data_IF_034433345532
#
_entry.id   IF_034433345532
#
_cell.length_a   1.000
_cell.length_b   1.000
_cell.length_c   1.000
_cell.angle_alpha   90.00
_cell.angle_beta   90.00
_cell.angle_gamma   90.00
#
_symmetry.space_group_name_H-M   'P 1'
#
loop_
_entity.id
_entity.type
_entity.pdbx_description
1 polymer ?
#
# COMPACT_ATOMS: atom_id res chain seq x y z
N UNK A 1 19.19 16.83 9.50
CA UNK A 1 20.24 16.65 8.84
C UNK A 1 20.07 16.24 8.57
N UNK A 2 19.83 16.22 8.62
CA UNK A 2 19.87 16.08 7.77
C UNK A 2 19.63 14.93 8.18
N UNK A 3 19.41 14.90 8.77
CA UNK A 3 20.28 14.53 8.72
C UNK A 3 19.22 14.45 8.31
N UNK A 4 19.06 13.84 8.55
CA UNK A 4 18.81 13.42 8.21
C UNK A 4 18.56 13.32 7.86
N UNK A 5 18.02 13.91 7.97
CA UNK A 5 17.86 13.17 7.33
C UNK A 5 18.23 12.55 7.43
N UNK A 6 17.71 12.99 6.92
CA UNK A 6 18.32 12.12 6.83
C UNK A 6 19.02 11.29 7.13
N UNK A 7 18.85 10.81 7.31
CA UNK A 7 18.75 10.19 7.91
C UNK A 7 18.25 9.47 8.08
N UNK A 8 17.61 9.33 7.76
CA UNK A 8 17.14 8.49 7.79
C UNK A 8 16.55 7.98 7.19
N UNK A 9 16.41 8.28 6.77
CA UNK A 9 15.91 7.88 5.79
C UNK A 9 17.41 7.29 5.86
N UNK A 10 17.60 7.44 6.46
CA UNK A 10 18.14 6.68 6.27
C UNK A 10 18.21 5.42 6.69
N UNK A 11 17.95 5.52 7.14
CA UNK A 11 17.85 4.09 7.48
C UNK A 11 16.72 3.76 7.44
N UNK A 12 16.14 3.63 7.05
CA UNK A 12 15.34 3.15 6.65
C UNK A 12 15.34 2.97 5.70
N UNK A 13 15.92 3.04 5.59
CA UNK A 13 16.17 2.72 4.61
C UNK A 13 16.13 2.25 4.68
N UNK A 14 16.60 1.08 5.10
CA UNK A 14 17.29 0.42 4.87
C UNK A 14 16.27 -0.50 5.34
N UNK A 15 15.76 -0.45 5.27
CA UNK A 15 15.71 -0.83 5.54
C UNK A 15 14.80 -1.07 5.25
N UNK A 16 14.72 -0.86 4.55
CA UNK A 16 14.47 -0.64 4.07
C UNK A 16 14.15 0.49 3.85
N UNK A 17 13.79 0.44 4.31
CA UNK A 17 13.18 0.80 4.14
C UNK A 17 13.53 1.76 3.90
N UNK A 18 14.18 1.86 4.08
CA UNK A 18 14.66 2.56 3.40
C UNK A 18 14.08 3.89 2.16
N UNK A 19 13.49 3.01 1.82
CA UNK A 19 12.47 4.19 1.32
C UNK A 19 11.60 3.84 1.84
N UNK A 20 10.91 5.22 2.51
CA UNK A 20 9.46 4.71 2.75
C UNK A 20 8.03 5.23 1.96
N UNK A 21 7.18 4.46 1.59
CA UNK A 21 6.44 4.81 0.89
C UNK A 21 4.97 5.66 1.60
N UNK A 22 4.88 6.40 0.71
CA UNK A 22 3.86 7.41 1.51
C UNK A 22 2.43 6.86 1.65
N UNK A 23 1.94 6.65 2.86
CA UNK A 23 0.84 6.21 3.37
C UNK A 23 -0.68 6.95 2.67
N UNK A 24 -1.42 6.29 1.84
CA UNK A 24 -2.49 6.69 1.05
C UNK A 24 -3.47 7.13 2.26
N UNK A 25 -3.50 8.85 2.23
CA UNK A 25 -4.27 9.14 3.55
C UNK A 25 -5.79 8.61 3.56
N UNK A 26 -6.44 7.74 2.67
CA UNK A 26 -7.54 7.33 2.61
C UNK A 26 -7.59 5.90 3.57
N UNK A 27 -6.28 5.33 3.09
CA UNK A 27 -6.23 4.12 3.47
C UNK A 27 -5.63 3.93 5.23
N UNK A 28 -4.93 5.37 5.92
CA UNK A 28 -4.18 5.71 6.87
C UNK A 28 -4.99 4.39 8.27
N UNK A 29 -6.61 4.48 8.35
CA UNK A 29 -7.54 3.62 9.18
C UNK A 29 -6.89 2.07 8.96
N UNK A 30 -7.41 2.04 8.25
CA UNK A 30 -7.24 0.55 7.55
C UNK A 30 -6.12 0.14 7.76
N UNK A 31 -5.06 0.48 7.47
CA UNK A 31 -3.83 -0.03 7.57
C UNK A 31 -3.07 0.00 9.11
N UNK A 32 -3.46 0.72 10.32
CA UNK A 32 -3.56 1.13 11.52
C UNK A 32 -4.51 0.15 11.98
N UNK A 33 -5.55 -0.86 11.64
CA UNK A 33 -6.56 -1.55 12.34
C UNK A 33 -6.24 -2.97 11.60
N UNK A 34 -5.59 -2.88 10.51
CA UNK A 34 -4.30 -3.81 10.44
C UNK A 34 -2.87 -4.54 11.24
N UNK A 35 -2.38 -3.15 10.96
CA UNK A 35 -1.67 -3.32 11.74
C UNK A 35 -1.78 -4.24 13.22
N UNK A 36 -3.01 -3.70 13.81
CA UNK A 36 -3.39 -4.46 15.36
C UNK A 36 -3.85 -5.54 15.16
N UNK A 37 -4.76 -5.75 14.06
CA UNK A 37 -4.81 -7.23 14.16
C UNK A 37 -3.54 -8.04 13.80
N UNK A 38 -2.80 -8.13 12.98
CA UNK A 38 -1.12 -8.27 12.79
C UNK A 38 -0.44 -9.06 14.36
N UNK A 39 -0.40 -7.76 14.87
CA UNK A 39 0.15 -8.18 16.56
C UNK A 39 -0.56 -8.71 17.41
N UNK A 40 -1.93 -8.81 17.21
CA UNK A 40 -2.84 -9.77 17.98
C UNK A 40 -2.50 -11.08 17.17
N UNK A 41 -2.08 -11.70 15.87
CA UNK A 41 -2.31 -12.80 16.09
C UNK A 41 -0.82 -13.22 15.71
N UNK A 42 0.00 -12.46 15.73
CA UNK A 42 1.26 -12.64 16.31
C UNK A 42 1.75 -13.13 18.03
N UNK A 43 0.72 -12.11 18.64
CA UNK A 43 0.66 -12.36 20.09
C UNK A 43 0.02 -13.75 20.08
N UNK A 44 -1.23 -14.20 19.71
CA UNK A 44 -1.56 -15.56 19.66
C UNK A 44 -0.81 -16.48 19.18
N UNK A 45 0.32 -16.56 18.55
CA UNK A 45 0.86 -17.54 17.87
C UNK A 45 2.09 -18.11 18.71
N UNK A 46 2.45 -16.57 19.15
CA UNK A 46 3.25 -17.09 20.33
C UNK A 46 3.07 -17.48 21.46
N UNK A 47 1.75 -17.67 22.11
CA UNK A 47 1.04 -18.13 23.03
C UNK A 47 0.55 -19.72 22.66
N UNK A 48 0.97 -19.92 21.56
CA UNK A 48 0.18 -21.48 21.07
C UNK A 48 -1.08 -21.44 21.02
N UNK A 49 -1.66 -20.23 20.71
CA UNK A 49 -3.14 -19.59 20.42
C UNK A 49 -3.42 -20.11 18.96
N UNK A 50 -4.25 -20.67 18.38
CA UNK A 50 -5.11 -20.59 17.35
C UNK A 50 -6.46 -19.86 17.20
N UNK A 51 -6.47 -18.56 17.11
CA UNK A 51 -8.19 -17.88 17.27
C UNK A 51 -8.84 -17.73 15.63
N UNK A 52 -10.10 -18.31 15.62
CA UNK A 52 -10.13 -18.55 14.40
C UNK A 52 -10.94 -16.68 14.09
N UNK A 53 -11.23 -16.60 15.21
CA UNK A 53 -11.19 -15.12 15.13
C UNK A 53 -10.74 -13.99 14.04
N UNK A 54 -9.23 -14.11 14.73
CA UNK A 54 -8.31 -13.43 14.20
C UNK A 54 -8.00 -13.89 12.67
N UNK A 55 -8.12 -14.98 12.08
CA UNK A 55 -7.79 -15.59 11.00
C UNK A 55 -9.00 -14.76 10.22
N UNK A 56 -10.49 -15.12 10.88
CA UNK A 56 -11.48 -14.60 9.84
C UNK A 56 -11.68 -13.14 9.20
N UNK A 57 -10.75 -12.41 10.44
CA UNK A 57 -10.84 -10.57 10.83
C UNK A 57 -9.34 -10.85 9.30
N UNK A 58 -8.59 -11.29 9.51
CA UNK A 58 -7.36 -11.29 8.51
C UNK A 58 -7.92 -10.92 7.18
N UNK A 59 -8.78 -12.34 6.87
CA UNK A 59 -9.09 -12.73 5.51
C UNK A 59 -10.06 -11.71 4.91
N UNK A 60 -11.25 -10.93 5.94
CA UNK A 60 -11.75 -9.96 5.57
C UNK A 60 -10.70 -8.68 4.95
N UNK A 61 -10.24 -8.58 5.82
CA UNK A 61 -8.92 -7.78 5.41
C UNK A 61 -8.82 -7.43 4.08
N UNK A 62 -8.04 -9.04 3.51
CA UNK A 62 -7.16 -8.94 3.02
C UNK A 62 -8.52 -8.93 0.98
N UNK A 63 -9.39 -9.53 1.25
CA UNK A 63 -10.74 -9.10 0.59
C UNK A 63 -10.62 -7.61 0.04
N UNK A 64 -10.71 -7.11 1.45
CA UNK A 64 -11.00 -5.25 0.94
C UNK A 64 -9.98 -4.68 0.16
N UNK A 65 -8.40 -5.14 0.60
CA UNK A 65 -7.58 -4.64 0.06
C UNK A 65 -7.66 -5.13 -1.56
N UNK A 66 -7.71 -6.73 -1.36
CA UNK A 66 -7.81 -6.96 -3.16
C UNK A 66 -8.42 -5.87 -3.72
N UNK A 67 -9.50 -5.85 -3.35
CA UNK A 67 -10.83 -4.83 -4.05
C UNK A 67 -10.29 -3.56 -4.20
N UNK A 68 -9.65 -3.19 -3.32
CA UNK A 68 -8.82 -1.55 -3.68
C UNK A 68 -8.29 -2.13 -5.05
N UNK A 69 -7.10 -3.03 -4.90
CA UNK A 69 -6.06 -2.91 -5.69
C UNK A 69 -6.82 -3.25 -7.02
N UNK A 70 -7.91 -3.74 -7.39
CA UNK A 70 -8.93 -3.91 -8.48
C UNK A 70 -9.19 -2.68 -9.07
N UNK A 71 -9.77 -1.79 -7.99
CA UNK A 71 -10.02 -0.55 -8.47
C UNK A 71 -9.00 0.16 -8.90
N UNK A 72 -7.66 -0.01 -8.10
CA UNK A 72 -6.72 1.39 -8.82
C UNK A 72 -6.03 0.72 -9.72
N UNK A 73 -5.98 -0.17 -10.21
CA UNK A 73 -5.91 -1.09 -11.49
C UNK A 73 -6.77 0.03 -12.60
N UNK A 74 -7.78 -0.09 -12.19
CA UNK A 74 -8.73 0.11 -13.21
C UNK A 74 -8.87 1.20 -13.40
N UNK A 75 -8.56 2.32 -12.51
CA UNK A 75 -8.08 3.79 -12.61
C UNK A 75 -6.56 3.85 -13.31
N UNK A 76 -5.99 3.48 -13.27
CA UNK A 76 -4.46 3.44 -13.41
C UNK A 76 -4.76 3.13 -15.24
N UNK A 77 -5.17 2.33 -15.69
CA UNK A 77 -5.77 2.48 -16.96
C UNK A 77 -6.30 2.91 -17.64
N UNK A 78 -7.71 4.11 -16.98
CA UNK A 78 -8.07 4.98 -17.33
C UNK A 78 -7.18 6.10 -17.75
N UNK A 79 -6.18 6.28 -16.80
CA UNK A 79 -5.02 7.41 -16.98
C UNK A 79 -4.26 7.03 -17.88
N UNK A 80 -3.83 6.09 -18.09
CA UNK A 80 -3.10 5.46 -19.60
C UNK A 80 -3.66 5.90 -20.38
N UNK A 81 -5.14 6.13 -20.65
CA UNK A 81 -5.59 5.73 -21.67
C UNK A 81 -5.57 7.74 -21.63
N UNK A 82 -6.09 8.21 -20.80
CA UNK A 82 -5.43 9.98 -20.67
C UNK A 82 -4.72 10.49 -21.19
N UNK A 83 -3.23 9.63 -20.61
CA UNK A 83 -2.05 9.91 -21.18
C UNK A 83 -1.99 10.19 -22.79
N UNK A 84 -2.41 8.89 -23.12
CA UNK A 84 -1.91 9.00 -24.52
C UNK A 84 -2.90 10.14 -24.95
N UNK A 85 -3.72 10.36 -24.83
CA UNK A 85 -4.51 11.69 -25.29
C UNK A 85 -4.01 12.81 -25.70
N UNK A 86 -3.37 12.94 -24.40
CA UNK A 86 -2.51 14.58 -24.10
C UNK A 86 -1.22 14.07 -24.73
N UNK A 87 -0.65 13.18 -25.10
CA UNK A 87 0.40 13.10 -25.64
C UNK A 87 -0.40 13.46 -27.42
N UNK A 88 -1.14 12.71 -28.18
CA UNK A 88 -1.50 13.28 -29.19
C UNK A 88 -1.66 14.93 -29.14
N UNK A 89 -2.32 15.89 -28.28
CA UNK A 89 -2.59 16.59 -28.18
C UNK A 89 -1.48 17.54 -28.05
N UNK A 90 -0.17 17.19 -27.63
CA UNK A 90 0.73 17.63 -27.31
C UNK A 90 0.54 19.08 -26.16
N UNK A 91 -0.99 18.40 -25.52
CA UNK A 91 -0.93 19.07 -23.64
C UNK A 91 -0.38 18.88 -22.68
N UNK A 92 0.88 19.80 -22.85
CA UNK A 92 1.84 19.73 -21.75
C UNK A 92 1.43 20.00 -20.09
N UNK A 93 0.63 20.60 -19.84
CA UNK A 93 -0.54 20.31 -18.52
C UNK A 93 -1.31 19.17 -18.74
N UNK A 94 -1.40 18.78 -19.51
CA UNK A 94 -2.53 17.59 -18.90
C UNK A 94 -1.85 16.62 -18.61
N UNK A 95 -0.10 16.40 -19.69
CA UNK A 95 0.99 15.31 -19.68
C UNK A 95 0.76 15.10 -18.01
N UNK A 96 1.55 16.20 -17.39
CA UNK A 96 1.96 16.52 -15.91
C UNK A 96 0.65 16.14 -15.36
N UNK A 97 -0.16 16.63 -15.15
CA UNK A 97 -1.13 16.52 -14.15
C UNK A 97 -1.62 14.46 -14.28
N UNK A 98 -1.65 13.91 -15.72
CA UNK A 98 -1.95 12.39 -16.04
C UNK A 98 -0.76 11.98 -15.15
N UNK A 99 0.81 12.30 -15.25
CA UNK A 99 1.51 11.54 -14.75
C UNK A 99 1.91 11.56 -13.12
N UNK A 100 1.39 12.82 -12.53
CA UNK A 100 1.50 12.84 -11.27
C UNK A 100 -0.03 11.97 -11.05
N UNK A 101 -0.53 12.22 -11.61
CA UNK A 101 -1.81 11.26 -10.79
C UNK A 101 -1.74 9.22 -11.05
N UNK A 102 -0.74 8.91 -12.24
CA UNK A 102 -0.28 7.56 -11.99
C UNK A 102 0.72 7.32 -10.54
N UNK A 103 1.59 8.28 -10.86
CA UNK A 103 2.73 8.09 -9.49
C UNK A 103 1.84 7.96 -8.26
N UNK A 104 0.83 8.58 -7.88
CA UNK A 104 0.02 8.34 -6.57
C UNK A 104 -0.45 7.21 -6.85
N UNK A 105 -1.08 6.87 -7.54
CA UNK A 105 -2.19 5.58 -8.14
C UNK A 105 -0.82 4.42 -8.00
N UNK A 106 0.53 4.69 -8.48
CA UNK A 106 1.82 2.89 -8.73
C UNK A 106 1.57 3.08 -6.64
N UNK A 107 2.14 4.34 -6.26
CA UNK A 107 2.21 3.86 -4.75
C UNK A 107 1.24 3.42 -3.69
N UNK A 108 0.27 3.87 -4.24
CA UNK A 108 -1.24 2.68 -3.80
C UNK A 108 -1.41 2.02 -4.14
N UNK A 109 -0.84 1.51 -5.50
CA UNK A 109 -1.13 0.10 -5.38
C UNK A 109 -0.22 -0.60 -4.88
N UNK A 110 1.11 -0.59 -4.78
CA UNK A 110 2.35 -0.84 -4.28
C UNK A 110 1.91 -0.86 -2.79
N UNK A 111 1.50 -0.10 -2.14
CA UNK A 111 1.27 -0.09 -0.35
C UNK A 111 0.17 -0.86 -0.11
N UNK A 112 -0.82 -1.18 -1.28
CA UNK A 112 -1.84 -2.11 -0.61
C UNK A 112 -1.53 -3.50 -1.08
N UNK A 113 -0.61 -3.67 -2.30
CA UNK A 113 0.14 -4.99 -2.43
C UNK A 113 1.37 -5.10 -1.11
N UNK A 114 1.58 -4.33 -0.51
CA UNK A 114 2.55 -4.84 0.77
C UNK A 114 1.37 -5.00 2.01
N UNK A 115 0.67 -4.31 2.15
CA UNK A 115 -0.44 -5.16 2.65
C UNK A 115 -0.94 -6.10 2.92
N UNK A 116 -1.64 -6.76 1.32
CA UNK A 116 -1.70 -7.96 1.42
C UNK A 116 -0.75 -9.17 1.73
N UNK A 117 0.62 -8.71 1.08
CA UNK A 117 1.87 -9.53 1.10
C UNK A 117 1.78 -10.13 3.38
N UNK A 118 1.49 -8.28 3.72
CA UNK A 118 1.75 -9.05 5.49
C UNK A 118 0.40 -9.62 5.79
N UNK A 119 -0.42 -9.82 5.32
CA UNK A 119 -1.74 -10.65 5.84
C UNK A 119 -1.13 -11.87 5.36
N UNK A 120 -0.65 -12.13 4.48
CA UNK A 120 -0.37 -14.10 3.83
C UNK A 120 0.37 -14.32 4.34
N UNK A 121 1.51 -13.19 5.01
CA UNK A 121 2.59 -13.75 5.94
C UNK A 121 2.00 -14.37 7.29
N UNK A 122 0.97 -13.49 7.85
CA UNK A 122 0.95 -13.86 9.11
C UNK A 122 -0.15 -15.48 9.01
N UNK A 123 -0.96 -15.32 7.74
CA UNK A 123 -2.15 -16.78 7.75
C UNK A 123 -1.04 -17.16 7.62
N UNK A 124 -0.15 -17.29 6.56
CA UNK A 124 1.00 -18.53 6.49
C UNK A 124 1.76 -18.66 7.71
N UNK A 125 2.01 -18.22 8.88
CA UNK A 125 2.90 -18.46 9.92
C UNK A 125 2.71 -19.37 10.73
#
# INVERSE_FOLDING_TARGET
MEEQSKSATEAARATGTAKKQIVPEDLLEEAFELNMQLEETRAAKKMGEDDPQLRSDLLAAKAGFDAKMTETQEELETLWADWDRALDAANAPAKLAARDAMVALLNRRSYLRNLVRDVNDALEA
#
